data_IF_488025169203
#
_entry.id   IF_488025169203
#
_cell.length_a   1.000
_cell.length_b   1.000
_cell.length_c   1.000
_cell.angle_alpha   90.00
_cell.angle_beta   90.00
_cell.angle_gamma   90.00
#
_symmetry.space_group_name_H-M   'P 1'
#
loop_
_entity.id
_entity.type
_entity.pdbx_description
1 polymer ?
#
# COMPACT_ATOMS: atom_id res chain seq x y z
N UNK A 1 34.42 -5.15 7.05
CA UNK A 1 33.08 -5.80 7.74
C UNK A 1 32.28 -6.82 6.56
N UNK A 2 32.32 -8.12 6.96
CA UNK A 2 31.14 -8.94 6.34
C UNK A 2 29.73 -7.69 6.30
N UNK A 3 28.91 -7.81 4.84
CA UNK A 3 27.31 -7.83 5.35
C UNK A 3 26.42 -8.81 6.46
N UNK A 4 26.17 -8.20 7.37
CA UNK A 4 25.03 -8.73 8.16
C UNK A 4 23.86 -7.76 8.66
N UNK A 5 22.94 -7.69 9.18
CA UNK A 5 21.97 -7.38 9.88
C UNK A 5 22.23 -5.96 10.63
N UNK A 6 23.57 -6.38 11.98
CA UNK A 6 24.47 -5.43 12.02
C UNK A 6 25.49 -4.15 11.22
N UNK A 7 25.40 -4.78 9.92
CA UNK A 7 26.65 -4.07 9.20
C UNK A 7 25.97 -2.98 7.76
N UNK A 8 24.25 -3.78 7.42
CA UNK A 8 24.20 -3.00 6.26
C UNK A 8 23.33 -1.67 6.63
N UNK A 9 23.92 -0.78 5.82
CA UNK A 9 23.43 0.59 5.65
C UNK A 9 22.24 0.83 5.31
N UNK A 10 21.50 0.02 4.75
CA UNK A 10 20.13 0.15 4.49
C UNK A 10 19.43 -0.11 5.75
N UNK A 11 18.38 0.30 6.99
CA UNK A 11 18.10 -0.18 7.71
C UNK A 11 16.71 -1.35 7.35
N UNK A 12 16.46 -1.05 6.09
CA UNK A 12 15.44 -1.60 5.83
C UNK A 12 15.85 -3.41 5.85
N UNK A 13 17.52 -3.35 5.41
CA UNK A 13 17.87 -4.71 5.51
C UNK A 13 18.83 -5.42 6.61
N UNK A 14 18.66 -4.28 7.40
CA UNK A 14 19.34 -4.45 8.67
C UNK A 14 18.80 -4.40 9.74
N UNK A 15 18.22 -3.02 10.53
CA UNK A 15 17.49 -3.29 11.99
C UNK A 15 16.06 -3.74 11.71
N UNK A 16 15.51 -3.41 10.70
CA UNK A 16 14.14 -4.09 10.10
C UNK A 16 13.83 -5.34 9.16
N UNK A 17 15.28 -5.80 9.23
CA UNK A 17 15.46 -6.85 7.86
C UNK A 17 14.10 -8.33 8.78
N UNK A 18 13.83 -8.42 9.69
CA UNK A 18 13.10 -9.37 10.10
C UNK A 18 11.85 -9.23 9.50
N UNK A 19 11.18 -7.91 9.61
CA UNK A 19 10.00 -7.17 9.22
C UNK A 19 9.70 -7.20 7.79
N UNK A 20 11.04 -7.07 7.07
CA UNK A 20 11.13 -7.28 5.19
C UNK A 20 11.21 -8.32 4.85
N UNK A 21 11.42 -9.55 5.56
CA UNK A 21 12.02 -10.91 4.89
C UNK A 21 10.84 -11.30 3.77
N UNK A 22 9.73 -10.91 3.67
CA UNK A 22 8.54 -11.52 2.96
C UNK A 22 8.65 -10.85 1.22
N UNK A 23 9.86 -9.88 1.42
CA UNK A 23 9.96 -9.19 0.57
C UNK A 23 11.43 -9.58 -0.94
N UNK A 24 12.42 -10.19 0.29
CA UNK A 24 13.54 -10.80 -0.22
C UNK A 24 13.39 -12.01 -1.49
N UNK A 25 12.80 -12.67 -1.73
CA UNK A 25 12.07 -13.64 -2.74
C UNK A 25 11.72 -12.51 -3.81
N UNK A 26 11.53 -11.58 -3.85
CA UNK A 26 10.85 -10.51 -4.53
C UNK A 26 11.34 -9.69 -4.81
N UNK A 27 12.30 -8.69 -4.21
CA UNK A 27 12.78 -7.84 -4.64
C UNK A 27 14.32 -7.51 -4.48
N UNK A 28 14.88 -8.53 -4.12
CA UNK A 28 16.51 -8.41 -3.88
C UNK A 28 16.95 -8.64 -5.63
N UNK A 29 18.39 -8.84 -5.26
CA UNK A 29 18.49 -9.05 -6.73
C UNK A 29 18.33 -11.01 -7.15
N UNK A 30 18.50 -11.96 -6.25
CA UNK A 30 18.14 -12.93 -5.97
C UNK A 30 16.72 -13.06 -6.70
N UNK A 31 15.30 -12.03 -6.49
CA UNK A 31 14.43 -12.49 -6.78
C UNK A 31 14.36 -12.02 -8.72
N UNK A 32 14.98 -10.80 -8.74
CA UNK A 32 14.93 -10.10 -10.25
C UNK A 32 15.55 -11.01 -10.82
N UNK A 33 16.61 -12.22 -10.74
CA UNK A 33 17.17 -13.06 -11.21
C UNK A 33 16.14 -14.21 -11.50
N UNK A 34 15.19 -15.04 -10.44
CA UNK A 34 14.52 -15.79 -10.53
C UNK A 34 13.45 -15.44 -11.53
N UNK A 35 12.95 -14.15 -11.43
CA UNK A 35 12.04 -13.77 -11.96
C UNK A 35 12.33 -13.82 -13.69
N UNK A 36 14.01 -13.22 -14.00
CA UNK A 36 14.12 -13.07 -15.30
C UNK A 36 14.55 -15.03 -15.82
N UNK A 37 14.99 -15.85 -14.82
CA UNK A 37 15.01 -17.13 -15.60
C UNK A 37 13.68 -17.48 -15.79
N UNK A 38 12.51 -17.58 -15.15
CA UNK A 38 11.14 -17.29 -15.41
C UNK A 38 10.66 -17.16 -16.28
N UNK A 39 11.20 -15.72 -16.72
CA UNK A 39 10.32 -15.09 -18.11
C UNK A 39 11.21 -15.86 -19.37
N UNK A 40 12.39 -16.15 -19.28
CA UNK A 40 13.61 -16.97 -20.44
C UNK A 40 13.13 -18.13 -20.80
N UNK A 41 12.66 -19.12 -19.78
CA UNK A 41 12.38 -20.12 -19.73
C UNK A 41 10.93 -20.81 -20.41
N UNK A 42 9.33 -19.77 -19.73
CA UNK A 42 8.10 -19.59 -20.57
C UNK A 42 8.31 -19.10 -21.79
N UNK A 43 9.02 -18.16 -22.05
CA UNK A 43 9.39 -17.68 -23.76
C UNK A 43 9.82 -18.81 -24.23
N UNK A 44 10.92 -19.89 -24.08
CA UNK A 44 11.58 -21.04 -24.42
C UNK A 44 10.04 -21.75 -24.82
N UNK A 45 9.70 -22.27 -23.89
CA UNK A 45 8.44 -23.01 -24.22
C UNK A 45 7.52 -22.43 -24.80
N UNK A 46 6.75 -21.67 -24.62
CA UNK A 46 6.21 -20.79 -26.22
C UNK A 46 6.37 -20.75 -27.54
N UNK A 47 7.81 -20.42 -27.65
CA UNK A 47 8.38 -20.79 -29.20
C UNK A 47 8.07 -22.83 -29.62
N UNK A 48 9.04 -23.01 -28.36
CA UNK A 48 8.42 -24.69 -28.92
C UNK A 48 6.87 -25.37 -28.95
N UNK A 49 5.80 -24.53 -28.47
CA UNK A 49 4.60 -25.15 -28.68
C UNK A 49 4.14 -24.33 -29.88
N UNK A 50 4.81 -23.85 -30.86
CA UNK A 50 4.41 -22.73 -32.36
C UNK A 50 4.95 -23.88 -32.86
N UNK A 51 3.45 -24.00 -34.00
CA UNK A 51 4.20 -25.22 -35.05
C UNK A 51 4.78 -24.56 -36.62
N UNK A 52 4.66 -23.46 -36.54
CA UNK A 52 4.96 -22.31 -37.05
C UNK A 52 6.60 -21.58 -37.09
N UNK A 53 7.26 -22.16 -36.31
CA UNK A 53 8.81 -22.59 -35.73
C UNK A 53 9.77 -23.83 -35.62
N UNK A 54 9.52 -24.13 -36.95
CA UNK A 54 9.74 -26.04 -36.82
C UNK A 54 11.01 -26.16 -36.04
N UNK A 55 12.34 -25.23 -36.09
CA UNK A 55 13.38 -24.89 -35.55
C UNK A 55 13.52 -25.24 -34.28
N UNK A 56 12.34 -25.17 -33.34
CA UNK A 56 12.16 -25.52 -32.27
C UNK A 56 10.75 -26.54 -31.97
N UNK A 57 11.03 -27.57 -32.01
CA UNK A 57 10.48 -28.91 -32.10
C UNK A 57 9.56 -28.69 -30.51
N UNK A 58 8.33 -28.91 -30.50
CA UNK A 58 7.65 -29.47 -29.63
C UNK A 58 8.11 -30.38 -28.93
N UNK A 59 8.40 -30.02 -27.51
CA UNK A 59 9.06 -31.07 -26.38
C UNK A 59 8.45 -31.69 -25.42
N UNK A 60 8.67 -32.91 -25.43
CA UNK A 60 8.04 -33.80 -24.72
C UNK A 60 7.69 -33.52 -23.44
N UNK A 61 7.30 -34.26 -22.23
CA UNK A 61 7.37 -34.44 -21.17
C UNK A 61 8.10 -34.14 -20.06
N UNK A 62 9.38 -35.05 -20.53
CA UNK A 62 10.41 -34.72 -19.45
C UNK A 62 11.23 -33.28 -19.68
N UNK A 63 11.46 -32.81 -21.00
CA UNK A 63 12.03 -31.24 -21.37
C UNK A 63 11.05 -30.22 -20.74
N UNK A 64 9.90 -30.59 -20.63
CA UNK A 64 8.80 -29.35 -20.20
C UNK A 64 9.03 -29.48 -18.83
N UNK A 65 9.01 -30.86 -18.10
CA UNK A 65 8.96 -31.03 -16.54
C UNK A 65 10.78 -30.49 -16.25
N UNK A 66 11.83 -30.72 -16.94
CA UNK A 66 13.02 -29.78 -16.31
C UNK A 66 13.13 -28.93 -16.22
N UNK A 67 12.26 -27.93 -17.63
CA UNK A 67 12.71 -26.35 -17.76
C UNK A 67 11.68 -25.87 -16.60
N UNK A 68 10.31 -26.44 -16.18
CA UNK A 68 9.88 -26.33 -15.24
C UNK A 68 10.30 -26.28 -13.65
N UNK A 69 11.20 -27.74 -13.99
CA UNK A 69 12.34 -27.37 -12.75
C UNK A 69 13.02 -26.43 -12.32
N UNK A 70 13.61 -25.83 -13.56
CA UNK A 70 14.76 -25.12 -13.09
C UNK A 70 14.19 -23.74 -12.47
N UNK A 71 12.92 -23.45 -12.88
CA UNK A 71 11.76 -22.02 -12.65
C UNK A 71 11.73 -22.49 -11.09
N UNK A 72 11.21 -23.61 -10.32
CA UNK A 72 10.44 -23.85 -9.31
C UNK A 72 11.49 -23.92 -8.11
N UNK A 73 12.81 -24.48 -8.70
CA UNK A 73 14.13 -24.70 -7.66
C UNK A 73 15.07 -23.98 -7.98
N UNK A 74 15.00 -22.51 -8.44
CA UNK A 74 15.90 -21.55 -8.24
C UNK A 74 16.05 -21.40 -6.74
N UNK A 75 17.60 -21.23 -6.82
CA UNK A 75 18.56 -21.43 -5.91
C UNK A 75 19.55 -20.19 -5.56
N UNK A 76 19.97 -19.85 -4.38
CA UNK A 76 20.81 -18.87 -4.41
C UNK A 76 22.12 -19.52 -4.76
N UNK A 77 22.49 -20.80 -5.32
CA UNK A 77 23.60 -21.22 -6.08
C UNK A 77 23.47 -21.13 -7.35
N UNK A 78 22.28 -20.95 -8.14
CA UNK A 78 21.92 -20.45 -9.36
C UNK A 78 22.03 -18.96 -9.26
N UNK A 79 21.65 -18.00 -8.65
CA UNK A 79 21.75 -16.88 -8.62
C UNK A 79 23.24 -16.53 -8.86
N UNK A 80 23.89 -17.20 -7.78
CA UNK A 80 25.60 -16.94 -7.30
C UNK A 80 26.35 -17.55 -9.11
N UNK A 81 25.88 -18.76 -9.55
CA UNK A 81 26.64 -19.00 -10.95
C UNK A 81 26.39 -17.64 -11.87
N UNK A 82 24.86 -17.24 -11.99
CA UNK A 82 24.35 -15.87 -12.56
C UNK A 82 25.43 -15.01 -12.33
N UNK A 83 25.64 -14.32 -11.29
CA UNK A 83 26.61 -13.33 -11.36
C UNK A 83 27.94 -13.61 -11.17
N UNK A 84 28.74 -14.99 -11.50
CA UNK A 84 29.82 -15.59 -11.77
C UNK A 84 29.72 -15.36 -13.47
N UNK A 85 28.97 -15.65 -14.05
CA UNK A 85 28.84 -15.32 -15.72
C UNK A 85 28.74 -13.85 -15.71
N UNK A 86 28.17 -13.02 -15.23
CA UNK A 86 28.02 -11.47 -15.62
C UNK A 86 29.44 -10.59 -14.86
N UNK A 87 30.38 -11.25 -14.26
CA UNK A 87 31.85 -10.79 -14.08
C UNK A 87 32.33 -10.74 -15.35
N UNK A 88 32.26 -11.64 -16.22
CA UNK A 88 33.24 -11.82 -17.30
C UNK A 88 32.73 -11.11 -18.60
N UNK A 89 31.05 -11.27 -18.62
CA UNK A 89 30.28 -10.99 -19.53
C UNK A 89 30.31 -9.36 -19.61
N UNK A 90 29.74 -8.79 -18.22
CA UNK A 90 29.61 -7.09 -17.76
C UNK A 90 28.40 -7.26 -18.32
N UNK A 91 27.36 -8.07 -18.10
CA UNK A 91 26.32 -8.12 -19.27
C UNK A 91 25.27 -9.08 -17.95
N UNK A 92 24.11 -8.30 -17.56
CA UNK A 92 23.04 -9.26 -16.33
C UNK A 92 22.26 -9.99 -16.93
N UNK A 93 21.67 -9.84 -17.71
CA UNK A 93 20.43 -10.38 -18.76
C UNK A 93 21.12 -11.27 -19.66
N UNK A 94 22.46 -11.17 -20.10
CA UNK A 94 23.36 -11.90 -20.92
C UNK A 94 23.68 -13.04 -20.45
N UNK A 95 24.17 -12.71 -19.04
CA UNK A 95 24.38 -13.84 -18.25
C UNK A 95 23.16 -14.72 -17.74
N UNK A 96 21.93 -14.23 -17.75
CA UNK A 96 20.88 -15.73 -17.31
C UNK A 96 20.80 -16.22 -18.53
N UNK A 97 21.25 -15.84 -20.18
CA UNK A 97 20.83 -16.65 -20.86
C UNK A 97 21.94 -17.22 -20.85
N UNK A 98 22.91 -17.25 -20.79
CA UNK A 98 24.43 -18.06 -20.61
C UNK A 98 24.12 -19.42 -19.81
N UNK A 99 23.76 -18.71 -18.32
CA UNK A 99 23.38 -19.80 -17.73
C UNK A 99 22.23 -20.64 -17.48
N UNK A 100 21.41 -20.62 -18.94
CA UNK A 100 20.32 -21.41 -19.49
C UNK A 100 20.73 -22.39 -20.63
N UNK A 101 22.09 -21.94 -21.19
CA UNK A 101 22.36 -22.61 -22.45
C UNK A 101 23.49 -23.51 -20.96
N UNK A 102 23.85 -23.19 -20.05
CA UNK A 102 24.60 -24.31 -19.43
C UNK A 102 23.93 -25.15 -19.05
N UNK A 103 22.38 -24.76 -18.41
CA UNK A 103 21.26 -26.00 -17.77
C UNK A 103 20.93 -26.66 -18.97
N UNK A 104 20.84 -26.32 -20.11
CA UNK A 104 20.26 -26.83 -21.45
C UNK A 104 20.96 -28.29 -21.81
N UNK A 105 22.38 -28.06 -21.82
CA UNK A 105 23.51 -29.43 -21.64
C UNK A 105 22.81 -30.64 -21.42
N UNK A 106 22.17 -30.44 -20.11
CA UNK A 106 21.62 -31.21 -20.06
C UNK A 106 20.61 -32.66 -20.82
N UNK A 107 20.20 -31.92 -21.03
CA UNK A 107 19.10 -32.35 -21.89
C UNK A 107 18.76 -32.22 -23.36
N UNK A 108 18.93 -33.40 -23.94
CA UNK A 108 19.69 -33.08 -25.58
C UNK A 108 18.69 -32.15 -26.41
N UNK A 109 17.40 -32.88 -25.84
CA UNK A 109 16.30 -31.97 -26.86
C UNK A 109 16.58 -30.57 -26.65
N UNK A 110 16.97 -29.50 -25.54
CA UNK A 110 17.22 -28.46 -24.84
C UNK A 110 18.82 -27.99 -25.80
N UNK A 111 19.15 -28.61 -25.70
CA UNK A 111 20.52 -28.18 -25.89
C UNK A 111 20.45 -28.31 -27.63
N UNK A 112 19.86 -28.96 -28.74
CA UNK A 112 19.97 -28.50 -29.64
C UNK A 112 18.80 -27.05 -30.41
N UNK A 113 18.41 -26.83 -29.22
CA UNK A 113 17.68 -25.35 -29.39
C UNK A 113 17.78 -24.53 -28.72
N UNK A 114 19.37 -24.59 -27.77
CA UNK A 114 19.62 -23.53 -27.13
C UNK A 114 20.10 -21.98 -27.50
N UNK A 115 20.42 -22.14 -28.88
CA UNK A 115 20.26 -20.52 -29.53
C UNK A 115 18.79 -19.87 -29.50
N UNK A 116 17.95 -20.72 -29.85
CA UNK A 116 16.44 -20.03 -29.21
C UNK A 116 15.94 -19.59 -27.71
N UNK A 117 16.85 -19.32 -27.12
CA UNK A 117 17.11 -19.59 -25.42
C UNK A 117 16.72 -17.40 -25.83
N UNK A 118 16.59 -16.80 -25.49
CA UNK A 118 16.60 -14.60 -25.57
C UNK A 118 16.09 -14.78 -27.06
N UNK A 119 15.59 -15.52 -28.15
CA UNK A 119 15.08 -15.81 -29.46
C UNK A 119 14.43 -14.30 -29.71
N UNK A 120 14.80 -13.36 -30.54
CA UNK A 120 14.34 -11.77 -30.82
C UNK A 120 14.14 -10.68 -29.74
N UNK A 121 14.39 -11.61 -28.45
CA UNK A 121 14.17 -10.45 -27.45
C UNK A 121 15.78 -9.38 -27.64
N UNK A 122 15.23 -8.10 -26.51
CA UNK A 122 15.85 -7.11 -25.84
C UNK A 122 15.98 -7.80 -24.82
N UNK A 123 16.83 -6.97 -24.01
CA UNK A 123 16.94 -7.47 -22.32
C UNK A 123 15.75 -6.79 -21.64
N UNK A 124 15.32 -5.76 -22.41
CA UNK A 124 13.80 -5.03 -21.70
C UNK A 124 12.75 -5.70 -22.08
N UNK A 125 12.65 -6.94 -22.74
CA UNK A 125 11.75 -7.36 -22.77
C UNK A 125 11.55 -8.88 -21.72
N UNK A 126 13.14 -9.09 -21.33
CA UNK A 126 13.00 -9.97 -19.97
C UNK A 126 12.65 -9.21 -18.61
N UNK A 127 13.35 -7.98 -18.86
CA UNK A 127 12.75 -7.03 -17.77
C UNK A 127 11.95 -5.95 -17.13
N UNK A 128 11.44 -5.65 -17.86
CA UNK A 128 10.23 -5.32 -17.73
C UNK A 128 8.81 -6.32 -17.00
N UNK A 129 9.20 -7.61 -17.69
CA UNK A 129 8.43 -8.91 -17.24
C UNK A 129 8.69 -9.08 -15.72
N UNK A 130 10.26 -8.94 -16.02
CA UNK A 130 10.26 -9.89 -14.57
C UNK A 130 9.52 -8.41 -13.39
N UNK A 131 10.15 -7.40 -13.61
CA UNK A 131 9.49 -6.40 -12.86
C UNK A 131 7.97 -6.49 -12.03
N UNK A 132 7.21 -6.56 -13.88
CA UNK A 132 5.92 -6.96 -13.62
C UNK A 132 5.03 -8.67 -12.78
N UNK A 133 6.00 -9.33 -12.97
CA UNK A 133 5.67 -10.79 -11.72
C UNK A 133 6.50 -9.84 -10.78
N UNK A 134 7.69 -9.03 -10.28
CA UNK A 134 7.55 -8.72 -9.18
C UNK A 134 6.53 -8.01 -8.52
N UNK A 135 6.03 -6.83 -8.99
CA UNK A 135 4.95 -6.06 -8.66
C UNK A 135 3.48 -6.98 -8.13
N UNK A 136 3.39 -7.81 -9.34
CA UNK A 136 2.03 -8.20 -8.93
C UNK A 136 2.33 -9.34 -7.62
N UNK A 137 3.30 -10.17 -8.02
CA UNK A 137 3.91 -11.29 -6.30
C UNK A 137 3.67 -10.19 -5.38
N UNK A 138 4.52 -9.37 -5.25
CA UNK A 138 4.55 -8.35 -3.46
C UNK A 138 2.98 -7.21 -3.83
N UNK A 139 1.73 -7.64 -4.54
CA UNK A 139 0.85 -7.02 -4.40
C UNK A 139 -0.28 -8.34 -4.09
N UNK A 140 -0.41 -9.18 -4.85
CA UNK A 140 -0.98 -10.49 -4.02
C UNK A 140 -0.97 -10.72 -2.69
N UNK A 141 0.99 -11.28 -2.57
CA UNK A 141 1.25 -11.62 -1.21
C UNK A 141 1.77 -11.19 -0.38
N UNK A 142 1.69 -9.46 -0.16
CA UNK A 142 2.39 -8.58 0.48
C UNK A 142 1.17 -7.64 0.96
N UNK A 143 1.26 -7.01 -0.01
CA UNK A 143 0.31 -5.97 -0.24
C UNK A 143 -1.41 -5.67 0.11
N UNK A 144 -1.87 -6.38 -0.53
CA UNK A 144 -3.19 -6.41 -0.07
C UNK A 144 -3.68 -7.36 1.15
N UNK A 145 -2.94 -8.17 1.78
CA UNK A 145 -2.64 -9.01 3.17
C UNK A 145 -2.41 -7.86 4.25
N UNK A 146 -1.84 -7.34 3.79
CA UNK A 146 -1.42 -6.39 5.07
C UNK A 146 -2.28 -5.00 5.02
N UNK A 147 -2.55 -4.79 3.69
CA UNK A 147 -3.55 -3.50 3.68
C UNK A 147 -5.00 -4.57 4.51
N UNK A 148 -5.24 -5.47 4.06
CA UNK A 148 -6.78 -6.29 4.77
C UNK A 148 -6.86 -6.52 5.91
N UNK A 149 -5.58 -6.88 6.62
CA UNK A 149 -5.15 -7.04 8.22
C UNK A 149 -5.40 -5.29 8.85
N UNK A 150 -5.04 -4.47 8.25
CA UNK A 150 -5.18 -2.62 8.91
C UNK A 150 -6.25 -2.34 8.54
N UNK A 151 -7.10 -2.90 7.52
CA UNK A 151 -8.49 -2.18 7.30
C UNK A 151 -9.19 -3.05 8.35
N UNK A 152 -9.10 -4.63 8.32
CA UNK A 152 -10.41 -5.37 9.31
C UNK A 152 -9.74 -4.98 10.81
N UNK A 153 -8.44 -4.19 11.30
CA UNK A 153 -8.12 -4.03 12.55
C UNK A 153 -9.18 -2.38 12.83
N UNK A 154 -9.32 -1.60 11.94
CA UNK A 154 -9.54 -0.30 12.23
C UNK A 154 -11.37 -0.17 12.06
N UNK A 155 -11.68 -1.56 11.34
CA UNK A 155 -13.18 -1.55 11.40
C UNK A 155 -13.94 -2.43 12.42
N UNK A 156 -13.03 -3.17 12.98
CA UNK A 156 -13.12 -3.87 14.70
C UNK A 156 -13.36 -2.41 15.30
N UNK A 157 -12.27 -1.49 15.07
CA UNK A 157 -12.66 -0.71 16.55
C UNK A 157 -13.58 0.13 16.04
N UNK A 158 -13.69 0.61 14.53
CA UNK A 158 -15.46 1.43 14.72
C UNK A 158 -16.51 0.36 14.92
N UNK A 159 -16.93 -0.71 15.18
CA UNK A 159 -17.30 -1.42 15.29
C UNK A 159 -17.79 -1.62 16.92
N UNK A 160 -16.64 -1.77 17.31
CA UNK A 160 -16.27 -1.79 19.17
C UNK A 160 -16.68 -0.42 19.72
N UNK A 161 -16.41 0.71 19.00
CA UNK A 161 -16.69 2.60 20.02
C UNK A 161 -17.78 3.30 18.93
N UNK A 162 -18.64 2.32 18.38
CA UNK A 162 -19.45 2.96 17.57
C UNK A 162 -20.40 3.72 18.04
N UNK A 163 -20.99 3.53 19.49
CA UNK A 163 -21.57 4.67 20.37
C UNK A 163 -21.15 5.12 21.53
N UNK A 164 -19.72 4.83 21.64
CA UNK A 164 -18.75 5.45 22.58
C UNK A 164 -18.83 7.43 21.58
N UNK A 165 -19.18 8.02 22.21
CA UNK A 165 -19.24 9.64 21.87
C UNK A 165 -17.89 10.31 22.52
N UNK A 166 -17.58 11.24 21.82
CA UNK A 166 -15.99 11.78 21.29
C UNK A 166 -16.77 13.37 21.42
N UNK A 167 -15.91 14.00 21.72
CA UNK A 167 -16.38 15.87 21.59
C UNK A 167 -15.16 16.03 20.03
N UNK A 168 -15.80 16.19 18.90
CA UNK A 168 -14.87 16.62 17.98
C UNK A 168 -13.78 17.59 18.47
N UNK A 169 -13.14 18.19 17.50
CA UNK A 169 -12.19 19.88 17.47
C UNK A 169 -12.10 19.83 16.14
N UNK A 170 -12.33 20.97 15.54
CA UNK A 170 -12.12 21.53 14.46
C UNK A 170 -11.25 22.67 14.57
N UNK A 171 -10.27 22.60 14.36
CA UNK A 171 -9.25 23.87 14.39
C UNK A 171 -8.24 23.62 15.69
N UNK A 172 -8.65 22.55 16.37
CA UNK A 172 -8.16 21.78 17.90
C UNK A 172 -9.05 22.49 18.42
N UNK A 173 -10.15 23.19 18.35
CA UNK A 173 -11.59 23.71 19.63
C UNK A 173 -12.74 22.84 19.68
N UNK A 174 -12.85 22.93 20.95
CA UNK A 174 -14.49 22.14 20.75
C UNK A 174 -15.29 22.18 19.94
N UNK A 175 -16.15 21.09 19.11
CA UNK A 175 -17.27 21.36 18.45
C UNK A 175 -18.11 20.18 18.39
N UNK A 176 -18.75 19.80 17.51
CA UNK A 176 -20.26 19.32 17.58
C UNK A 176 -19.74 17.58 17.92
N UNK A 177 -19.87 16.72 18.96
CA UNK A 177 -19.85 15.48 19.31
C UNK A 177 -19.74 14.76 17.82
N UNK A 178 -19.44 13.44 17.98
CA UNK A 178 -19.35 12.36 17.14
C UNK A 178 -19.19 11.11 18.22
N UNK A 179 -18.92 10.16 17.28
CA UNK A 179 -18.31 8.96 18.08
C UNK A 179 -17.16 8.23 17.64
N UNK A 180 -16.43 7.57 18.41
CA UNK A 180 -15.30 7.09 17.90
C UNK A 180 -15.04 6.24 17.14
N UNK A 181 -16.45 5.23 17.09
CA UNK A 181 -16.48 4.61 15.60
C UNK A 181 -16.78 4.91 14.68
N UNK A 182 -17.31 5.95 13.98
CA UNK A 182 -17.15 6.68 13.27
C UNK A 182 -15.92 7.47 12.94
N UNK A 183 -14.91 8.26 13.65
CA UNK A 183 -13.78 7.89 12.94
C UNK A 183 -12.92 6.96 12.59
N UNK A 184 -12.73 5.82 13.41
CA UNK A 184 -12.29 4.90 12.62
C UNK A 184 -13.05 4.31 11.31
N UNK A 185 -14.28 4.59 10.90
CA UNK A 185 -14.92 4.05 9.96
C UNK A 185 -14.78 4.72 8.67
N UNK A 186 -14.68 6.29 8.93
CA UNK A 186 -14.05 7.50 8.07
C UNK A 186 -12.81 6.92 7.79
N UNK A 187 -11.80 6.40 8.53
CA UNK A 187 -10.69 6.14 8.21
C UNK A 187 -10.36 4.47 7.41
N UNK A 188 -11.47 3.60 8.21
CA UNK A 188 -11.22 2.65 7.02
C UNK A 188 -12.25 2.74 6.11
N UNK A 189 -12.86 3.09 5.40
CA UNK A 189 -13.22 3.44 4.21
C UNK A 189 -12.48 4.18 3.41
N UNK A 190 -11.84 4.92 3.44
CA UNK A 190 -10.71 5.66 2.86
C UNK A 190 -9.46 4.51 2.33
N UNK A 191 -9.30 3.87 3.35
CA UNK A 191 -8.18 2.68 2.87
C UNK A 191 -8.93 1.61 2.29
N UNK A 192 -10.14 1.13 2.54
CA UNK A 192 -10.32 0.76 1.17
C UNK A 192 -10.65 0.81 0.20
N UNK A 193 -10.95 2.00 -0.26
CA UNK A 193 -11.18 2.49 -1.67
C UNK A 193 -9.65 2.24 -2.12
N UNK A 194 -8.78 2.94 -1.40
CA UNK A 194 -7.29 2.34 -1.76
C UNK A 194 -7.48 0.87 -2.23
N UNK A 195 -7.52 -0.14 -1.27
CA UNK A 195 -7.44 -1.61 -1.34
C UNK A 195 -7.95 -2.00 -2.57
N UNK A 196 -9.42 -1.79 -3.02
CA UNK A 196 -10.08 -1.68 -4.04
C UNK A 196 -9.43 -1.24 -5.34
N UNK A 197 -8.87 0.08 -5.36
CA UNK A 197 -8.08 0.72 -6.75
C UNK A 197 -6.73 -0.43 -6.85
N UNK A 198 -5.94 -0.81 -5.52
CA UNK A 198 -5.04 -1.50 -6.07
C UNK A 198 -4.84 -2.76 -6.32
N UNK A 199 -5.99 -3.34 -5.97
CA UNK A 199 -6.63 -4.78 -6.48
C UNK A 199 -6.80 -4.87 -7.78
N UNK A 200 -7.47 -3.69 -8.45
CA UNK A 200 -7.89 -3.32 -10.32
C UNK A 200 -7.03 -2.86 -10.99
N UNK A 201 -6.01 -2.41 -10.08
CA UNK A 201 -5.19 -1.76 -11.23
C UNK A 201 -4.44 -2.97 -12.13
N UNK A 202 -4.05 -2.67 -13.27
CA UNK A 202 -3.53 -3.29 -14.53
C UNK A 202 -1.82 -3.20 -14.66
N UNK A 203 -1.48 -4.15 -14.60
CA UNK A 203 0.23 -4.65 -14.83
C UNK A 203 0.63 -5.42 -15.91
N UNK A 204 1.45 -3.97 -16.07
CA UNK A 204 1.68 -4.22 -18.27
C UNK A 204 3.03 -5.16 -18.61
N UNK A 205 2.71 -5.62 -19.34
CA UNK A 205 4.37 -5.71 -19.91
C UNK A 205 3.75 -5.93 -21.70
N UNK A 206 5.46 -5.94 -22.41
CA UNK A 206 5.66 -6.20 -23.59
C UNK A 206 6.62 -7.17 -23.55
N UNK A 207 6.26 -8.11 -25.19
CA UNK A 207 7.37 -8.46 -25.63
C UNK A 207 7.70 -8.41 -27.21
N UNK A 208 8.53 -7.14 -27.76
CA UNK A 208 8.40 -6.60 -29.14
C UNK A 208 9.70 -6.47 -29.62
N UNK A 209 10.72 -6.88 -28.50
CA UNK A 209 12.31 -7.08 -29.08
C UNK A 209 12.52 -5.33 -29.28
N UNK A 210 13.77 -4.64 -30.11
CA UNK A 210 14.65 -3.84 -29.35
C UNK A 210 13.48 -2.12 -29.67
N UNK A 211 12.85 -1.86 -30.25
CA UNK A 211 12.23 -1.09 -30.42
C UNK A 211 10.31 -1.02 -30.06
N UNK A 212 10.38 -2.35 -30.17
CA UNK A 212 8.73 -2.62 -29.97
C UNK A 212 7.90 -2.35 -31.16
N UNK A 213 8.37 -3.15 -32.46
CA UNK A 213 7.96 -3.05 -33.48
C UNK A 213 8.44 -4.38 -34.24
N UNK A 214 8.39 -5.69 -33.54
CA UNK A 214 9.31 -7.19 -33.65
C UNK A 214 9.83 -6.88 -35.00
N UNK A 215 10.64 -6.41 -35.19
CA UNK A 215 11.77 -6.23 -36.08
C UNK A 215 12.58 -7.53 -36.32
N UNK A 216 13.46 -8.28 -35.28
CA UNK A 216 13.81 -8.99 -35.70
C UNK A 216 12.77 -10.51 -35.73
N UNK A 217 11.71 -10.90 -35.09
CA UNK A 217 10.92 -11.54 -35.39
C UNK A 217 9.89 -11.66 -36.77
N UNK A 218 9.91 -10.46 -37.07
CA UNK A 218 9.37 -10.60 -38.46
C UNK A 218 10.60 -10.95 -39.62
N UNK A 219 11.52 -10.67 -39.44
CA UNK A 219 13.09 -10.59 -40.36
C UNK A 219 12.94 -12.46 -40.00
N UNK A 220 12.86 -12.96 -38.91
CA UNK A 220 13.34 -14.38 -38.76
C UNK A 220 11.68 -15.43 -39.21
N UNK A 221 10.61 -14.61 -39.18
CA UNK A 221 9.52 -15.89 -39.34
C UNK A 221 8.23 -14.56 -40.20
N UNK A 222 8.24 -14.25 -40.95
CA UNK A 222 7.34 -12.81 -41.15
C UNK A 222 5.91 -13.37 -41.49
N UNK A 223 5.78 -14.60 -41.24
CA UNK A 223 4.42 -15.30 -41.42
C UNK A 223 3.38 -15.16 -40.36
N UNK A 224 4.40 -15.35 -39.32
CA UNK A 224 3.55 -15.64 -37.69
C UNK A 224 3.34 -13.85 -37.64
N UNK A 225 1.82 -14.02 -36.75
CA UNK A 225 0.98 -12.93 -36.12
C UNK A 225 1.93 -12.81 -34.46
N UNK A 226 3.17 -12.21 -34.70
CA UNK A 226 3.65 -12.09 -33.24
C UNK A 226 3.34 -10.99 -32.48
N UNK A 227 2.55 -10.11 -32.79
CA UNK A 227 1.23 -8.77 -31.99
C UNK A 227 0.42 -10.15 -31.22
N UNK A 228 -0.44 -10.92 -31.95
CA UNK A 228 -1.41 -12.19 -30.89
C UNK A 228 -0.18 -13.01 -30.07
N UNK A 229 0.94 -13.54 -30.75
CA UNK A 229 1.81 -14.40 -30.24
C UNK A 229 2.27 -13.98 -28.38
N UNK A 230 2.89 -12.39 -29.09
CA UNK A 230 3.35 -11.75 -27.79
C UNK A 230 2.27 -11.61 -26.72
N UNK A 231 1.23 -10.94 -27.21
CA UNK A 231 -0.19 -10.80 -26.72
C UNK A 231 -0.43 -11.82 -25.46
N UNK A 232 -0.88 -13.15 -26.40
CA UNK A 232 -0.76 -14.58 -25.74
C UNK A 232 0.17 -14.90 -24.48
N UNK A 233 1.47 -14.65 -24.92
CA UNK A 233 2.86 -14.81 -23.78
C UNK A 233 2.35 -13.82 -22.83
N UNK A 234 2.46 -13.17 -23.10
CA UNK A 234 2.65 -11.70 -21.40
C UNK A 234 1.31 -12.10 -21.00
N UNK A 235 0.18 -12.23 -21.59
CA UNK A 235 -1.19 -12.30 -20.58
C UNK A 235 -1.17 -13.78 -19.81
N UNK A 236 -0.10 -15.01 -21.05
CA UNK A 236 -0.20 -15.97 -20.23
C UNK A 236 0.67 -16.03 -18.65
N UNK A 237 1.47 -15.14 -18.32
CA UNK A 237 1.96 -14.89 -17.16
C UNK A 237 1.38 -14.18 -16.32
N UNK A 238 -0.29 -14.05 -16.85
CA UNK A 238 -0.77 -13.15 -15.60
C UNK A 238 -0.93 -11.90 -15.93
N UNK A 239 0.03 -11.12 -16.46
CA UNK A 239 0.38 -9.99 -16.95
C UNK A 239 -0.23 -9.61 -18.39
N UNK A 240 -1.35 -7.84 -18.17
CA UNK A 240 -1.25 -6.99 -19.16
C UNK A 240 -0.56 -6.74 -20.09
N UNK A 241 -1.16 -7.68 -21.50
CA UNK A 241 0.14 -7.01 -22.87
C UNK A 241 -0.44 -5.54 -22.80
N UNK A 242 0.87 -4.52 -23.08
CA UNK A 242 0.71 -3.68 -23.29
C UNK A 242 1.40 -3.35 -24.72
N UNK A 243 0.57 -3.43 -25.82
CA UNK A 243 0.72 -3.42 -27.58
C UNK A 243 1.71 -2.34 -27.85
N UNK A 244 1.92 -0.90 -27.56
CA UNK A 244 2.24 0.33 -27.93
C UNK A 244 3.34 0.53 -26.66
N UNK A 245 4.52 0.11 -27.25
CA UNK A 245 6.00 0.30 -26.23
C UNK A 245 7.17 0.95 -27.33
N UNK A 246 7.95 1.30 -26.03
CA UNK A 246 9.27 1.12 -26.92
C UNK A 246 10.44 -0.01 -27.12
N UNK A 247 11.74 0.51 -26.67
CA UNK A 247 12.42 -0.36 -26.14
C UNK A 247 11.81 -0.99 -24.70
N UNK A 248 11.57 0.10 -24.15
CA UNK A 248 10.66 -0.43 -22.60
C UNK A 248 9.04 -0.53 -22.98
N UNK A 249 8.78 -1.10 -21.33
CA UNK A 249 7.02 -0.51 -21.59
C UNK A 249 7.33 0.84 -20.44
N UNK A 250 6.36 1.99 -20.97
CA UNK A 250 6.93 2.81 -20.16
C UNK A 250 6.33 3.49 -18.87
N UNK A 251 6.26 2.04 -18.12
CA UNK A 251 6.08 2.07 -16.71
C UNK A 251 5.16 3.35 -16.04
N UNK A 252 3.96 3.66 -16.89
CA UNK A 252 3.04 4.45 -16.23
C UNK A 252 2.52 3.36 -15.07
N UNK A 253 2.02 2.10 -15.29
CA UNK A 253 0.86 1.19 -14.59
C UNK A 253 2.22 1.44 -12.87
N UNK A 254 3.25 1.15 -13.32
CA UNK A 254 4.46 1.51 -12.31
C UNK A 254 4.27 2.51 -11.09
N UNK A 255 4.09 4.07 -12.57
CA UNK A 255 3.49 5.10 -11.31
C UNK A 255 2.31 5.24 -10.51
N UNK A 256 1.36 4.82 -11.28
CA UNK A 256 0.11 3.95 -10.49
C UNK A 256 -0.44 3.34 -9.54
N UNK A 257 0.64 2.30 -9.77
CA UNK A 257 1.03 1.12 -8.79
C UNK A 257 1.84 2.31 -7.41
N UNK A 258 2.65 3.26 -7.19
CA UNK A 258 2.96 3.44 -6.18
C UNK A 258 2.51 4.66 -5.63
N UNK A 259 1.73 5.48 -6.31
CA UNK A 259 0.80 6.46 -6.14
C UNK A 259 -0.44 5.85 -5.33
N UNK A 260 -0.86 4.92 -5.58
CA UNK A 260 -1.75 4.28 -5.12
C UNK A 260 -1.16 4.05 -3.70
N UNK A 261 -0.49 3.14 -3.10
CA UNK A 261 0.58 2.94 -2.48
C UNK A 261 0.83 4.30 -1.08
N UNK A 262 1.47 5.41 -2.34
CA UNK A 262 1.64 6.08 -1.51
C UNK A 262 0.36 6.81 -0.81
N UNK A 263 -0.76 6.94 -1.38
CA UNK A 263 -2.40 7.56 -0.74
C UNK A 263 -2.14 6.58 0.16
N UNK A 264 -2.18 5.07 0.14
CA UNK A 264 -2.89 4.32 1.55
C UNK A 264 -1.68 5.15 2.28
N UNK A 265 -0.65 5.48 2.24
CA UNK A 265 0.63 5.60 3.71
C UNK A 265 0.09 6.82 3.71
N UNK A 266 -0.44 7.89 2.97
CA UNK A 266 -0.91 8.74 3.47
C UNK A 266 -2.21 9.25 4.35
N UNK A 267 -3.02 8.54 4.08
CA UNK A 267 -3.51 8.11 4.72
C UNK A 267 -3.80 7.21 6.21
N UNK A 268 -2.66 6.94 5.85
CA UNK A 268 -2.25 6.03 7.55
C UNK A 268 -1.16 6.94 8.37
N UNK A 269 -0.76 7.75 7.81
CA UNK A 269 -0.20 9.07 8.45
C UNK A 269 -0.84 9.71 9.20
N UNK A 270 -1.52 10.30 8.83
CA UNK A 270 -3.32 11.08 9.05
C UNK A 270 -3.88 10.17 10.35
N UNK A 271 -4.03 9.12 10.45
CA UNK A 271 -4.66 7.88 11.33
C UNK A 271 -3.61 8.14 12.72
N UNK A 272 -2.61 7.71 12.24
CA UNK A 272 -1.07 7.79 13.22
C UNK A 272 -1.28 9.15 14.18
N UNK A 273 -1.10 10.00 13.59
CA UNK A 273 -1.17 11.48 13.70
C UNK A 273 -2.37 11.82 14.96
N UNK A 274 -3.27 11.89 14.50
CA UNK A 274 -4.50 11.74 15.13
C UNK A 274 -5.13 10.54 16.50
N UNK A 275 -4.17 9.44 16.59
CA UNK A 275 -4.55 8.49 17.23
C UNK A 275 -3.33 8.83 18.37
N UNK A 276 -2.12 9.81 17.57
CA UNK A 276 -1.02 10.16 18.66
C UNK A 276 -2.09 11.64 19.31
N UNK A 277 -2.35 12.44 18.60
CA UNK A 277 -2.88 13.28 19.58
C UNK A 277 -4.12 12.78 20.33
N UNK A 278 -4.91 11.46 19.82
CA UNK A 278 -5.96 11.17 20.90
C UNK A 278 -5.28 10.41 22.30
N UNK A 279 -4.16 9.94 22.48
CA UNK A 279 -3.22 9.90 22.92
C UNK A 279 -2.87 11.01 24.15
N UNK A 280 -2.26 12.21 23.50
CA UNK A 280 -1.86 13.26 23.88
C UNK A 280 -3.10 13.67 25.22
N UNK A 281 -4.18 13.99 24.12
CA UNK A 281 -5.86 14.15 24.94
C UNK A 281 -6.41 13.05 25.96
N UNK A 282 -5.36 12.44 26.30
CA UNK A 282 -6.22 10.98 26.93
C UNK A 282 -7.21 10.75 26.50
N UNK A 283 -8.00 10.53 25.61
CA UNK A 283 -8.89 10.01 24.95
C UNK A 283 -8.35 8.45 24.89
N UNK A 284 -7.25 7.84 24.44
CA UNK A 284 -6.58 6.77 24.33
C UNK A 284 -5.31 6.49 25.54
N UNK A 285 -4.78 5.71 26.13
CA UNK A 285 -3.78 5.11 26.89
C UNK A 285 -3.54 4.07 26.28
N UNK A 286 -2.04 3.90 26.09
CA UNK A 286 -1.86 2.42 25.66
C UNK A 286 -1.34 1.69 27.16
N UNK A 287 -1.14 0.37 26.70
CA UNK A 287 -1.63 -1.01 27.74
C UNK A 287 -0.08 -1.18 27.70
N UNK A 288 0.68 -1.39 29.07
CA UNK A 288 1.97 -1.62 29.85
C UNK A 288 2.16 -3.01 29.20
N UNK A 289 2.88 -3.31 28.40
CA UNK A 289 3.53 -4.59 28.46
C UNK A 289 5.05 -5.20 29.46
N UNK A 290 4.58 -6.17 29.96
CA UNK A 290 5.71 -6.00 31.29
C UNK A 290 6.91 -6.43 30.37
N UNK A 291 8.23 -5.92 30.78
CA UNK A 291 9.67 -5.85 30.74
C UNK A 291 10.21 -4.60 29.63
N UNK A 292 8.89 -3.87 29.07
CA UNK A 292 9.00 -2.68 28.24
C UNK A 292 9.26 -1.44 28.89
N UNK A 293 10.27 -0.87 28.29
CA UNK A 293 10.70 0.43 29.16
C UNK A 293 9.84 1.68 28.14
N UNK A 294 8.69 2.43 29.13
CA UNK A 294 8.39 3.53 28.08
C UNK A 294 8.91 4.97 28.19
N UNK A 295 9.89 4.79 28.85
CA UNK A 295 11.16 6.02 28.57
C UNK A 295 12.14 5.45 29.47
N UNK A 296 13.18 6.26 29.24
CA UNK A 296 14.79 5.64 29.70
C UNK A 296 14.72 6.93 31.14
N UNK A 297 13.48 8.34 31.57
CA UNK A 297 14.03 8.67 32.30
C UNK A 297 13.17 9.03 33.13
N UNK A 298 11.65 8.98 32.69
CA UNK A 298 10.62 8.90 33.18
C UNK A 298 9.10 8.02 32.95
N UNK A 299 9.59 6.90 34.49
CA UNK A 299 9.25 5.10 34.37
C UNK A 299 7.71 5.48 34.02
N UNK A 300 6.89 6.59 34.41
CA UNK A 300 5.49 6.88 34.14
C UNK A 300 5.25 7.17 33.14
N UNK A 301 6.29 7.47 32.19
CA UNK A 301 5.60 7.87 31.11
C UNK A 301 5.74 6.43 29.64
N UNK A 302 4.54 6.43 29.01
CA UNK A 302 4.22 5.45 27.75
C UNK A 302 4.12 6.13 26.95
N UNK A 303 5.46 6.14 25.79
CA UNK A 303 5.35 6.81 24.62
C UNK A 303 4.88 6.20 23.58
N UNK A 304 4.01 6.70 22.71
CA UNK A 304 3.53 6.02 21.39
C UNK A 304 4.42 5.94 20.39
N UNK A 305 5.18 5.14 20.58
CA UNK A 305 7.01 5.09 19.75
C UNK A 305 6.23 4.34 18.32
N UNK A 306 5.13 3.45 18.53
CA UNK A 306 4.94 2.25 17.47
C UNK A 306 4.54 3.56 15.93
N UNK A 307 3.10 5.07 16.60
CA UNK A 307 2.81 5.79 15.63
C UNK A 307 3.51 6.29 15.20
N UNK A 308 5.04 7.12 16.31
CA UNK A 308 5.83 7.56 15.61
C UNK A 308 6.83 6.94 14.58
N UNK A 309 6.91 5.53 14.97
CA UNK A 309 7.70 4.93 13.78
C UNK A 309 7.21 4.53 12.61
N UNK A 310 6.32 4.31 12.84
CA UNK A 310 4.88 4.46 11.41
C UNK A 310 5.21 5.53 10.71
N UNK A 311 4.85 6.20 11.61
CA UNK A 311 4.78 8.12 10.35
C UNK A 311 6.32 8.28 10.09
N UNK A 312 7.10 7.95 10.70
CA UNK A 312 8.31 8.17 10.28
C UNK A 312 8.90 7.14 9.05
N UNK A 313 8.63 6.24 8.61
CA UNK A 313 9.03 5.14 7.81
C UNK A 313 8.21 5.07 6.37
N UNK A 314 6.55 5.65 7.15
CA UNK A 314 5.60 5.98 5.96
C UNK A 314 6.17 7.47 5.12
N UNK A 315 6.59 8.30 5.46
CA UNK A 315 7.25 9.41 4.97
C UNK A 315 8.63 8.98 4.13
N UNK A 316 9.51 8.05 4.87
CA UNK A 316 10.80 7.98 4.36
C UNK A 316 9.78 7.09 2.23
N UNK A 317 8.93 6.14 3.10
CA UNK A 317 8.53 5.06 1.97
C UNK A 317 7.78 6.41 1.11
N UNK A 318 6.59 6.88 0.77
CA UNK A 318 5.97 8.17 -0.07
C UNK A 318 7.29 8.72 -0.27
N UNK A 319 8.34 9.17 0.08
CA UNK A 319 9.29 10.21 -0.54
C UNK A 319 10.37 9.11 -2.19
N UNK A 320 10.60 7.64 -1.52
CA UNK A 320 10.82 6.85 -2.27
C UNK A 320 10.30 6.47 -3.70
N UNK A 321 8.52 5.97 -3.60
CA UNK A 321 7.52 5.88 -3.91
C UNK A 321 7.09 7.05 -5.02
N UNK A 322 7.19 8.63 -4.79
CA UNK A 322 7.13 9.61 -5.39
C UNK A 322 8.25 10.08 -5.94
N UNK A 323 9.27 9.27 -6.07
CA UNK A 323 10.39 9.29 -7.16
C UNK A 323 10.43 8.66 -7.68
N UNK A 324 10.20 6.98 -7.54
CA UNK A 324 9.90 6.57 -8.68
C UNK A 324 8.72 6.56 -9.55
N UNK A 325 7.35 7.02 -9.08
CA UNK A 325 6.31 7.42 -9.80
C UNK A 325 6.82 8.27 -10.91
N UNK A 326 7.53 9.14 -10.52
CA UNK A 326 7.53 10.84 -11.34
C UNK A 326 8.78 10.57 -12.25
N UNK A 327 9.63 9.87 -11.63
CA UNK A 327 10.93 9.20 -12.82
C UNK A 327 10.79 8.23 -14.17
N UNK A 328 10.14 7.16 -13.58
CA UNK A 328 10.53 6.01 -14.59
C UNK A 328 9.10 6.29 -15.67
N UNK A 329 8.11 7.05 -15.86
CA UNK A 329 7.50 7.97 -16.87
C UNK A 329 8.67 8.42 -18.06
N UNK A 330 9.87 8.92 -17.50
CA UNK A 330 10.58 9.63 -18.02
C UNK A 330 11.76 9.15 -18.84
N UNK A 331 11.40 8.60 -20.01
CA UNK A 331 12.68 8.33 -20.55
C UNK A 331 13.06 9.20 -22.31
N UNK A 332 14.53 9.09 -22.29
CA UNK A 332 14.83 9.52 -23.56
C UNK A 332 14.67 8.84 -24.82
N UNK A 333 14.13 9.44 -25.81
CA UNK A 333 13.50 8.83 -27.05
C UNK A 333 13.07 7.27 -26.77
N UNK A 334 13.28 6.33 -27.17
CA UNK A 334 13.12 4.81 -27.19
C UNK A 334 13.60 4.04 -25.42
N UNK A 335 14.90 4.87 -25.48
CA UNK A 335 14.77 4.16 -23.84
C UNK A 335 16.76 5.41 -23.57
N UNK A 336 16.64 5.81 -22.39
CA UNK A 336 17.87 5.52 -21.78
C UNK A 336 17.84 4.80 -20.57
N UNK A 337 19.11 4.69 -19.83
CA UNK A 337 19.41 3.51 -18.89
C UNK A 337 19.23 3.98 -17.64
N UNK A 338 19.02 5.29 -17.59
CA UNK A 338 18.38 5.75 -15.85
C UNK A 338 17.37 5.02 -14.78
N UNK A 339 16.45 4.18 -15.73
CA UNK A 339 15.63 3.64 -15.66
C UNK A 339 16.17 2.39 -14.58
N UNK A 340 17.20 1.41 -15.12
CA UNK A 340 17.73 0.00 -14.46
C UNK A 340 17.70 0.72 -13.19
N UNK A 341 18.55 1.74 -12.92
CA UNK A 341 19.24 2.17 -11.50
C UNK A 341 18.39 2.08 -10.72
N UNK A 342 17.26 2.97 -11.29
CA UNK A 342 15.98 3.42 -10.25
C UNK A 342 15.37 2.46 -9.95
N UNK A 343 14.42 1.28 -10.48
CA UNK A 343 14.02 0.22 -10.75
C UNK A 343 14.70 -0.87 -10.09
N UNK A 344 15.97 -0.74 -9.58
CA UNK A 344 16.46 -1.89 -8.72
C UNK A 344 15.95 -1.02 -7.10
N UNK A 345 15.11 0.10 -6.42
CA UNK A 345 14.69 0.90 -5.60
C UNK A 345 13.29 0.39 -5.34
N UNK A 346 12.76 -0.63 -5.97
CA UNK A 346 11.04 -0.77 -6.36
C UNK A 346 11.13 -1.31 -4.78
N UNK A 347 11.42 -2.54 -4.44
CA UNK A 347 11.07 -2.99 -3.14
C UNK A 347 11.32 -2.17 -1.77
N UNK A 348 12.58 -1.38 -2.09
CA UNK A 348 12.87 -0.17 -0.99
C UNK A 348 12.08 0.79 -0.47
N UNK A 349 10.93 1.40 -1.16
CA UNK A 349 9.31 1.97 -0.76
C UNK A 349 8.47 1.10 0.08
N UNK A 350 8.09 0.14 -0.97
CA UNK A 350 7.23 -1.24 -0.24
C UNK A 350 7.79 -1.75 0.75
N UNK A 351 9.11 -1.62 0.91
CA UNK A 351 9.75 -1.87 2.26
C UNK A 351 9.77 -1.16 4.01
N UNK A 352 9.77 -0.03 3.44
CA UNK A 352 9.40 1.25 4.61
C UNK A 352 7.73 0.97 4.94
N UNK A 353 7.12 0.71 3.59
CA UNK A 353 5.46 0.92 3.93
C UNK A 353 5.42 0.10 4.73
N UNK A 354 5.63 -1.34 4.64
CA UNK A 354 5.80 -2.54 5.16
C UNK A 354 5.90 -2.45 6.89
N UNK A 355 7.01 -1.91 7.12
CA UNK A 355 7.48 -1.79 8.30
C UNK A 355 6.69 -0.94 9.33
N UNK A 356 5.76 -0.08 8.54
CA UNK A 356 5.29 0.65 9.11
C UNK A 356 3.45 0.33 9.36
N UNK A 357 3.20 -0.38 8.39
CA UNK A 357 1.66 -1.13 8.60
C UNK A 357 2.25 -1.93 9.64
N UNK A 358 3.42 -3.03 9.98
CA UNK A 358 3.21 -3.59 11.21
C UNK A 358 3.46 -2.87 12.22
N UNK A 359 4.03 -1.39 12.19
CA UNK A 359 4.52 -0.97 13.73
C UNK A 359 2.81 0.03 13.85
N UNK A 360 2.22 0.41 12.98
CA UNK A 360 0.87 0.70 13.07
C UNK A 360 -0.33 -0.70 13.79
N UNK A 361 0.06 -1.64 13.40
CA UNK A 361 -0.63 -2.72 13.43
C UNK A 361 -0.43 -2.90 15.69
N UNK A 362 0.73 -2.96 15.77
CA UNK A 362 1.55 -3.55 17.13
C UNK A 362 1.15 -2.05 18.01
N UNK A 363 0.87 -0.69 17.37
CA UNK A 363 0.46 0.23 18.38
C UNK A 363 -1.17 0.18 18.64
N UNK A 364 -1.76 0.12 17.57
CA UNK A 364 -3.59 -0.65 17.73
C UNK A 364 -3.62 -1.31 18.73
N UNK A 365 -2.93 -2.40 18.67
CA UNK A 365 -3.37 -3.62 19.52
C UNK A 365 -2.62 -2.97 21.32
N UNK A 366 -2.18 -2.09 21.34
CA UNK A 366 -2.16 -1.50 22.83
C UNK A 366 -2.90 -0.70 23.46
N UNK A 367 -3.88 -0.32 22.17
CA UNK A 367 -4.37 1.03 22.79
C UNK A 367 -5.89 0.76 23.65
N UNK A 368 -5.85 1.01 24.79
CA UNK A 368 -7.11 1.80 25.92
C UNK A 368 -8.21 2.47 25.53
N UNK A 369 -9.02 2.80 25.49
CA UNK A 369 -10.35 3.93 25.11
C UNK A 369 -10.14 4.55 27.06
N UNK A 370 -10.10 5.13 27.06
CA UNK A 370 -10.50 6.51 28.46
C UNK A 370 -12.06 6.70 28.41
N UNK A 371 -13.14 5.81 28.57
CA UNK A 371 -14.40 6.18 28.15
C UNK A 371 -15.35 7.32 28.80
N UNK A 372 -14.18 6.89 30.68
CA UNK A 372 -14.53 7.84 31.58
C UNK A 372 -14.22 9.35 31.15
N UNK A 373 -13.13 9.53 30.44
CA UNK A 373 -12.47 10.70 29.89
C UNK A 373 -13.32 11.75 29.51
N UNK A 374 -13.52 10.78 27.89
CA UNK A 374 -14.51 11.26 26.23
C UNK A 374 -15.71 11.76 27.44
N UNK A 375 -16.53 11.02 28.64
CA UNK A 375 -17.53 11.38 28.96
C UNK A 375 -17.71 12.54 29.55
N UNK A 376 -16.53 12.79 30.18
CA UNK A 376 -16.43 13.56 31.42
C UNK A 376 -15.97 14.83 30.80
N UNK A 377 -15.20 14.49 29.67
CA UNK A 377 -14.95 15.74 28.38
C UNK A 377 -16.42 16.63 27.75
N UNK A 378 -17.10 15.95 27.80
CA UNK A 378 -18.39 16.43 26.88
C UNK A 378 -18.79 17.17 27.66
N UNK A 379 -19.36 16.56 28.79
CA UNK A 379 -19.80 16.98 30.39
C UNK A 379 -19.64 18.49 30.75
N UNK A 380 -17.92 18.84 30.32
CA UNK A 380 -17.65 20.56 30.23
C UNK A 380 -18.10 21.13 29.17
N UNK A 381 -18.56 20.37 28.20
CA UNK A 381 -18.38 21.45 27.35
C UNK A 381 -19.96 21.98 26.88
N UNK A 382 -20.75 22.30 27.37
CA UNK A 382 -22.55 22.18 26.87
C UNK A 382 -22.79 23.42 25.94
N UNK A 383 -21.72 24.32 25.76
CA UNK A 383 -22.15 25.00 25.15
C UNK A 383 -21.66 24.71 22.72
N UNK A 384 -21.32 23.43 22.75
CA UNK A 384 -21.89 22.28 21.50
C UNK A 384 -23.27 22.09 21.30
N UNK A 385 -24.04 22.07 21.82
CA UNK A 385 -25.10 22.66 21.67
C UNK A 385 -25.99 23.88 21.54
N UNK A 386 -25.62 25.07 21.29
CA UNK A 386 -25.90 26.28 20.61
C UNK A 386 -26.16 25.70 19.32
N UNK A 387 -25.08 25.29 18.71
CA UNK A 387 -25.44 24.61 16.82
C UNK A 387 -26.75 23.86 16.61
N UNK A 388 -27.38 22.50 17.57
CA UNK A 388 -29.01 22.12 17.46
C UNK A 388 -29.86 23.42 17.46
N UNK A 389 -29.66 23.86 18.92
CA UNK A 389 -30.60 25.22 19.25
C UNK A 389 -30.99 26.09 18.19
N UNK A 390 -29.44 26.42 17.82
CA UNK A 390 -30.07 27.87 16.34
C UNK A 390 -30.27 27.16 15.77
N UNK A 391 -30.13 25.80 14.95
CA UNK A 391 -30.79 25.49 14.11
C UNK A 391 -32.18 25.28 13.63
N UNK A 392 -32.89 24.78 15.16
CA UNK A 392 -34.03 24.56 15.47
C UNK A 392 -35.03 26.25 15.33
N UNK A 393 -34.62 27.26 16.36
CA UNK A 393 -34.71 28.44 16.18
C UNK A 393 -34.81 29.20 14.66
N UNK A 394 -33.51 28.63 13.60
CA UNK A 394 -34.03 28.99 12.09
C UNK A 394 -35.11 28.93 11.82
N UNK A 395 -35.41 27.19 11.95
CA UNK A 395 -36.83 26.21 11.47
C UNK A 395 -38.01 27.55 11.98
N UNK A 396 -37.90 27.64 13.18
CA UNK A 396 -39.02 28.38 13.50
C UNK A 396 -39.23 30.16 13.26
N UNK A 397 -38.55 30.83 12.78
CA UNK A 397 -38.13 31.87 12.10
C UNK A 397 -38.25 32.93 13.68
N UNK A 398 -37.37 32.55 14.33
CA UNK A 398 -36.91 33.26 15.43
C UNK A 398 -35.65 34.46 14.98
N UNK A 399 -35.98 35.52 14.96
CA UNK A 399 -34.70 36.42 14.63
C UNK A 399 -33.40 36.51 15.69
N UNK A 400 -32.89 36.85 14.85
CA UNK A 400 -31.19 36.75 15.57
C UNK A 400 -30.54 35.49 15.95
N UNK A 401 -30.91 34.92 15.50
CA UNK A 401 -30.98 33.51 16.35
C UNK A 401 -29.35 33.30 17.05
N UNK A 402 -28.28 33.78 16.18
CA UNK A 402 -27.03 33.37 16.71
C UNK A 402 -26.26 34.49 17.76
N UNK A 403 -27.51 36.01 17.93
CA UNK A 403 -26.83 36.99 18.49
C UNK A 403 -27.08 36.30 20.02
N UNK A 404 -28.51 35.77 20.12
CA UNK A 404 -29.42 35.13 21.35
C UNK A 404 -28.56 34.25 21.61
N UNK A 405 -27.88 33.19 21.18
CA UNK A 405 -26.68 32.47 21.75
C UNK A 405 -25.65 32.65 21.83
N UNK A 406 -25.27 33.77 21.34
CA UNK A 406 -23.66 34.68 21.81
C UNK A 406 -23.55 35.12 23.06
N UNK A 407 -25.05 35.51 23.14
CA UNK A 407 -24.89 36.60 24.57
C UNK A 407 -24.98 35.07 25.86
N UNK A 408 -25.85 34.50 25.61
CA UNK A 408 -25.66 33.12 26.39
C UNK A 408 -23.91 32.49 26.64
N UNK A 409 -23.48 32.28 25.80
CA UNK A 409 -22.00 31.29 25.16
C UNK A 409 -20.93 32.43 26.24
N UNK A 410 -20.88 33.49 25.85
CA UNK A 410 -19.77 34.65 25.60
C UNK A 410 -19.42 35.11 26.81
N UNK A 411 -18.34 34.60 27.35
CA UNK A 411 -17.69 34.62 28.92
C UNK A 411 -17.96 34.08 29.83
N UNK A 412 -18.63 32.87 29.52
CA UNK A 412 -19.77 32.35 30.89
C UNK A 412 -18.96 30.58 30.55
N UNK A 413 -19.35 29.48 31.47
CA UNK A 413 -19.09 28.45 31.31
C UNK A 413 -20.79 28.08 31.21
N UNK A 414 -21.25 27.64 30.22
CA UNK A 414 -22.83 27.17 29.60
C UNK A 414 -22.78 25.59 30.65
N UNK A 415 -23.54 25.19 31.53
CA UNK A 415 -24.06 24.15 32.14
C UNK A 415 -25.15 23.68 31.70
N UNK A 416 -25.97 22.82 32.22
CA UNK A 416 -27.41 21.76 31.77
C UNK A 416 -28.39 22.81 31.91
N UNK A 417 -28.31 23.66 33.17
CA UNK A 417 -29.06 24.03 34.07
C UNK A 417 -29.03 25.42 33.10
N UNK A 418 -28.11 26.23 32.66
CA UNK A 418 -28.29 27.30 31.86
C UNK A 418 -28.99 27.48 30.54
N UNK A 419 -28.35 26.18 29.87
CA UNK A 419 -29.04 25.70 28.68
C UNK A 419 -30.58 25.60 28.72
N UNK A 420 -31.31 24.50 30.29
CA UNK A 420 -32.53 24.82 30.17
C UNK A 420 -33.07 26.04 30.10
N UNK A 421 -32.56 26.56 30.88
CA UNK A 421 -33.30 28.28 31.03
C UNK A 421 -33.37 29.18 29.77
N UNK A 422 -32.49 28.95 28.65
CA UNK A 422 -32.38 29.82 27.91
C UNK A 422 -33.64 29.35 26.83
N UNK A 423 -33.72 27.54 26.88
CA UNK A 423 -34.22 27.05 26.13
C UNK A 423 -36.23 27.40 26.24
N UNK A 424 -36.67 27.36 27.90
CA UNK A 424 -37.29 28.12 28.38
C UNK A 424 -38.00 29.21 28.16
N UNK A 425 -37.28 29.98 27.82
CA UNK A 425 -37.13 31.76 27.10
C UNK A 425 -37.30 31.94 26.01
N UNK A 426 -37.67 30.68 25.22
CA UNK A 426 -37.63 30.68 23.14
C UNK A 426 -38.53 30.53 23.44
N UNK A 427 -39.57 31.24 22.29
CA UNK A 427 -40.54 31.37 21.68
C UNK A 427 -40.59 30.33 20.43
N UNK A 428 -40.50 29.02 21.38
CA UNK A 428 -40.96 27.75 20.34
C UNK A 428 -42.31 26.66 21.08
N UNK A 429 -42.57 26.24 20.34
CA UNK A 429 -43.81 25.14 20.76
C UNK A 429 -43.38 24.04 21.94
N UNK A 430 -43.94 24.17 23.04
CA UNK A 430 -43.59 23.41 24.07
C UNK A 430 -43.13 22.07 24.02
N UNK A 431 -43.46 21.26 22.38
CA UNK A 431 -43.19 20.15 22.20
C UNK A 431 -41.68 20.11 21.69
N UNK A 432 -41.34 21.29 21.03
CA UNK A 432 -39.99 21.60 20.46
C UNK A 432 -39.16 22.16 21.73
N UNK A 433 -39.19 22.60 22.39
CA UNK A 433 -38.98 23.34 24.27
C UNK A 433 -38.54 21.98 24.49
N UNK A 434 -39.41 20.84 25.13
CA UNK A 434 -38.75 19.59 25.51
C UNK A 434 -38.22 18.56 24.96
N UNK A 435 -38.40 18.75 23.95
CA UNK A 435 -37.04 17.85 22.70
C UNK A 435 -36.03 18.18 22.79
N UNK A 436 -35.52 19.49 23.00
CA UNK A 436 -34.39 20.38 22.95
C UNK A 436 -33.66 20.13 24.06
N UNK A 437 -34.80 20.11 25.39
CA UNK A 437 -34.09 19.88 26.46
C UNK A 437 -33.50 18.42 26.98
N UNK A 438 -33.94 17.05 25.96
CA UNK A 438 -33.24 16.27 26.40
C UNK A 438 -32.05 16.09 25.57
N UNK A 439 -31.80 16.96 25.03
CA UNK A 439 -30.03 16.50 24.58
C UNK A 439 -28.89 17.12 25.52
N UNK A 440 -28.47 16.33 24.94
CA UNK A 440 -26.75 16.35 25.88
C UNK A 440 -25.73 16.56 24.87
N UNK A 441 -24.62 16.84 25.46
CA UNK A 441 -23.04 17.17 24.84
C UNK A 441 -22.91 15.29 24.40
N UNK A 442 -22.93 14.10 25.25
CA UNK A 442 -23.20 12.90 24.75
C UNK A 442 -24.44 12.46 24.31
N UNK A 443 -25.49 12.93 23.94
CA UNK A 443 -26.35 12.06 23.09
C UNK A 443 -26.94 12.98 21.52
N UNK A 444 -25.96 13.94 21.07
CA UNK A 444 -26.11 14.69 19.93
C UNK A 444 -25.15 14.57 19.09
N UNK A 445 -25.43 13.22 18.83
CA UNK A 445 -24.49 12.59 17.99
C UNK A 445 -24.92 12.49 16.27
N UNK A 446 -25.83 13.10 16.10
CA UNK A 446 -26.65 12.48 14.66
C UNK A 446 -26.58 11.77 14.22
N UNK A 447 -26.03 11.07 13.22
CA UNK A 447 -26.01 9.08 11.83
C UNK A 447 -24.61 8.85 12.84
N UNK A 448 -23.61 8.95 13.37
CA UNK A 448 -22.64 9.16 13.71
C UNK A 448 -22.71 7.34 14.12
N UNK A 449 -23.71 7.00 14.97
CA UNK A 449 -24.06 5.66 15.42
C UNK A 449 -23.66 4.31 13.95
N UNK A 450 -24.66 5.11 13.12
CA UNK A 450 -25.88 4.45 11.80
C UNK A 450 -24.56 4.36 10.61
N UNK A 451 -23.88 5.48 10.56
CA UNK A 451 -22.58 5.21 9.62
C UNK A 451 -21.16 4.32 10.38
N UNK A 452 -20.99 4.30 11.04
CA UNK A 452 -19.89 3.14 12.04
C UNK A 452 -20.76 1.67 11.39
N UNK A 453 -22.07 1.62 11.94
CA UNK A 453 -22.46 0.28 11.33
C UNK A 453 -22.87 -0.39 10.48
N UNK A 454 -22.74 0.66 9.11
CA UNK A 454 -22.59 0.43 7.35
C UNK A 454 -21.98 0.21 6.83
N UNK A 455 -20.55 0.31 7.74
CA UNK A 455 -19.49 0.23 7.21
C UNK A 455 -18.80 -1.44 6.79
#
# INVERSE_FOLDING_TARGET
>A
MELSSLTAVSPVDGRYGDKTRALRDIFSEYGLLKFRVQVEVRWLQKLAACADIPEVPAFDDDAIAYLDAIVANFSEKDAMRIKEIERTTNHDVKAVEYFLKEKAEAVPALHAVSEFIHFACTSEDINNLSHALMLSTARETVLLPAWRQMIDTVRAMAADYRDLPLLSRTHGQPATPSTVGKEFANVAYRMERQYRQLQQLEILGKINGAVGNYNAHLSAYPDIDWHKFSGDFVTSLGIQWNPYTTQIEPHDYIAEFFDCVARFNTILIDFDRDIWGYIALNHFKQKTIAGEIGSSTMPHKVNPIDFENSEGNLGLANAVLGHLATKLPVSRWQRDLTDSTVLRNLGVGIGYSLIAYQSTQKGLNKLEVNEKHLRDELDQNWEVLAEPIQTVMRRYGIEKPYEKLKELTRGKRVDAQAMQVFIDGLELPDAEKARLKTLTPQNYLGDAIRLADEL
#
